data_IF_270641589318
#
_entry.id   IF_270641589318
#
_cell.length_a   1.000
_cell.length_b   1.000
_cell.length_c   1.000
_cell.angle_alpha   90.00
_cell.angle_beta   90.00
_cell.angle_gamma   90.00
#
_symmetry.space_group_name_H-M   'P 1'
#
loop_
_entity.id
_entity.type
_entity.pdbx_description
1 polymer ?
#
# COMPACT_ATOMS: atom_id res chain seq x y z
N UNK A 1 17.38 -20.85 -23.43
CA UNK A 1 15.67 -21.65 -23.96
C UNK A 1 15.36 -20.17 -22.71
N UNK A 2 14.39 -18.85 -22.93
CA UNK A 2 14.18 -18.04 -22.06
C UNK A 2 12.06 -17.85 -22.33
N UNK A 3 12.04 -19.38 -21.44
CA UNK A 3 10.37 -19.88 -21.36
C UNK A 3 9.98 -18.81 -20.35
N UNK A 4 8.59 -18.19 -20.22
CA UNK A 4 8.10 -17.16 -19.75
C UNK A 4 6.60 -17.58 -19.24
N UNK A 5 6.60 -17.04 -18.19
CA UNK A 5 4.90 -17.20 -17.86
C UNK A 5 4.35 -15.87 -18.01
N UNK A 6 2.99 -15.31 -18.65
CA UNK A 6 2.59 -13.91 -18.81
C UNK A 6 1.56 -14.17 -18.07
N UNK A 7 0.91 -13.20 -16.85
CA UNK A 7 0.05 -13.21 -16.48
C UNK A 7 -1.34 -12.74 -17.26
N UNK A 8 -2.46 -13.52 -17.19
CA UNK A 8 -3.64 -13.10 -18.09
C UNK A 8 -4.56 -12.37 -17.14
N UNK A 9 -4.92 -11.13 -17.02
CA UNK A 9 -5.64 -10.56 -15.91
C UNK A 9 -7.32 -10.28 -16.70
N UNK A 10 -8.19 -9.93 -16.09
CA UNK A 10 -9.71 -9.58 -16.91
C UNK A 10 -9.17 -8.81 -17.20
N UNK A 11 -10.39 -8.22 -18.63
CA UNK A 11 -10.98 -7.02 -18.48
C UNK A 11 -12.29 -6.60 -18.71
N UNK A 12 -12.92 -5.66 -18.35
CA UNK A 12 -14.09 -4.90 -18.82
C UNK A 12 -14.29 -4.36 -20.08
N UNK A 13 -14.05 -3.20 -19.91
CA UNK A 13 -14.33 -2.17 -20.92
C UNK A 13 -12.94 -2.45 -21.82
N UNK A 14 -12.27 -2.95 -22.45
CA UNK A 14 -11.18 -3.44 -22.63
C UNK A 14 -10.47 -1.75 -22.78
N UNK A 15 -10.77 -1.02 -23.83
CA UNK A 15 -10.13 0.20 -23.85
C UNK A 15 -9.96 1.16 -22.16
N UNK A 16 -10.95 1.22 -21.51
CA UNK A 16 -10.84 1.52 -20.09
C UNK A 16 -9.47 1.02 -19.71
N UNK A 17 -9.54 -0.59 -19.72
CA UNK A 17 -8.31 -1.56 -19.32
C UNK A 17 -6.89 -0.66 -19.44
N UNK A 18 -6.85 -0.94 -20.64
CA UNK A 18 -5.47 -0.47 -21.43
C UNK A 18 -5.43 0.91 -21.27
N UNK A 19 -5.96 2.03 -21.49
CA UNK A 19 -5.95 3.09 -20.67
C UNK A 19 -4.98 3.60 -19.88
N UNK A 20 -5.96 3.21 -18.93
CA UNK A 20 -5.64 2.59 -17.18
C UNK A 20 -4.00 1.95 -16.59
N UNK A 21 -3.08 1.35 -17.50
CA UNK A 21 -1.90 0.69 -17.59
C UNK A 21 -1.04 1.22 -18.43
N UNK A 22 -1.60 2.39 -19.27
CA UNK A 22 -0.90 3.40 -20.38
C UNK A 22 -0.83 4.71 -19.14
N UNK A 23 -2.18 5.02 -18.48
CA UNK A 23 -1.55 5.98 -17.77
C UNK A 23 -0.33 5.79 -16.99
N UNK A 24 -0.18 4.76 -16.27
CA UNK A 24 0.67 4.18 -15.65
C UNK A 24 2.19 3.99 -16.37
N UNK A 25 2.56 4.01 -17.50
CA UNK A 25 4.13 4.21 -18.39
C UNK A 25 3.87 3.26 -19.00
N UNK A 26 3.44 2.17 -19.16
CA UNK A 26 2.95 0.81 -19.88
C UNK A 26 2.35 1.31 -21.25
N UNK A 27 3.36 0.84 -22.61
CA UNK A 27 3.02 0.58 -24.00
C UNK A 27 1.96 -0.49 -24.39
N UNK A 28 0.66 0.53 -25.34
CA UNK A 28 -0.26 -1.24 -25.53
C UNK A 28 0.46 -1.67 -26.90
N UNK A 29 0.65 -2.77 -26.84
CA UNK A 29 1.29 -3.61 -28.11
C UNK A 29 0.41 -4.27 -28.60
N UNK A 30 -0.86 -4.85 -28.02
CA UNK A 30 -1.67 -5.27 -29.21
C UNK A 30 -3.07 -4.56 -27.99
N UNK A 31 -4.31 -4.89 -29.10
CA UNK A 31 -5.71 -4.59 -28.81
C UNK A 31 -6.80 -5.09 -29.81
N UNK A 32 -7.40 -6.35 -29.13
CA UNK A 32 -7.99 -6.51 -30.40
C UNK A 32 -9.23 -6.89 -29.80
N UNK A 33 -10.72 -6.56 -30.52
CA UNK A 33 -11.94 -6.22 -29.74
C UNK A 33 -12.64 -6.91 -30.77
N UNK A 34 -12.59 -7.92 -31.73
CA UNK A 34 -12.98 -9.04 -32.29
C UNK A 34 -12.25 -9.82 -33.37
N UNK A 35 -12.19 -11.36 -32.86
CA UNK A 35 -13.56 -11.88 -33.04
C UNK A 35 -14.02 -12.17 -31.13
N UNK A 36 -12.89 -11.88 -30.33
CA UNK A 36 -12.76 -11.83 -28.82
C UNK A 36 -12.37 -10.48 -28.40
N UNK A 37 -12.55 -9.71 -27.28
CA UNK A 37 -11.39 -8.81 -26.92
C UNK A 37 -10.12 -9.39 -26.04
N UNK A 38 -9.01 -8.66 -26.44
CA UNK A 38 -7.66 -9.41 -26.25
C UNK A 38 -6.89 -8.09 -25.92
N UNK A 39 -6.19 -7.72 -25.53
CA UNK A 39 -4.77 -6.28 -25.38
C UNK A 39 -4.02 -7.16 -24.42
N UNK A 40 -2.81 -6.41 -24.88
CA UNK A 40 -1.22 -6.57 -24.65
C UNK A 40 -0.91 -4.91 -23.67
N UNK A 41 -0.30 -5.56 -22.50
CA UNK A 41 0.68 -4.07 -22.22
C UNK A 41 1.77 -4.33 -21.74
N UNK A 42 2.96 -3.78 -22.36
CA UNK A 42 4.20 -3.63 -22.54
C UNK A 42 5.25 -2.82 -21.44
N UNK A 43 6.16 -2.99 -20.94
CA UNK A 43 6.75 -2.05 -20.56
C UNK A 43 8.12 -2.30 -19.52
N UNK A 44 9.25 -1.97 -18.90
CA UNK A 44 10.00 -2.07 -17.78
C UNK A 44 10.27 -3.51 -17.51
N UNK A 45 10.24 -4.34 -18.81
CA UNK A 45 11.10 -5.60 -18.92
C UNK A 45 9.51 -6.63 -18.59
N UNK A 46 8.54 -6.41 -18.62
CA UNK A 46 7.08 -6.92 -18.16
C UNK A 46 6.18 -6.75 -19.13
N UNK A 47 5.05 -7.49 -18.90
CA UNK A 47 3.83 -7.96 -19.93
C UNK A 47 2.60 -8.22 -19.33
N UNK A 48 1.57 -7.69 -19.17
CA UNK A 48 0.34 -8.29 -18.41
C UNK A 48 -0.45 -8.18 -20.51
N UNK A 49 -1.50 -9.13 -19.81
CA UNK A 49 -2.13 -9.38 -20.68
C UNK A 49 -3.93 -9.88 -20.14
N UNK A 50 -4.68 -9.44 -20.88
CA UNK A 50 -6.18 -8.91 -20.74
C UNK A 50 -7.11 -9.76 -21.99
N UNK A 51 -7.96 -10.66 -21.20
CA UNK A 51 -9.24 -11.15 -21.77
C UNK A 51 -10.73 -10.71 -20.83
N UNK A 52 -11.84 -11.12 -21.23
CA UNK A 52 -13.15 -10.81 -20.75
C UNK A 52 -13.19 -11.82 -19.78
N UNK A 53 -13.39 -11.42 -18.34
CA UNK A 53 -13.85 -11.89 -17.13
C UNK A 53 -15.15 -13.00 -17.33
N UNK A 54 -15.17 -14.36 -16.99
CA UNK A 54 -16.16 -15.47 -17.92
C UNK A 54 -17.41 -14.64 -17.42
N UNK A 55 -18.50 -15.35 -18.17
CA UNK A 55 -19.85 -14.96 -18.71
C UNK A 55 -20.63 -14.89 -16.97
N UNK A 56 -21.52 -13.66 -17.01
CA UNK A 56 -22.12 -13.89 -15.31
C UNK A 56 -21.41 -13.23 -14.85
N UNK A 57 -20.10 -13.06 -14.63
CA UNK A 57 -19.30 -12.43 -13.53
C UNK A 57 -19.89 -10.29 -13.94
N UNK A 58 -19.91 -10.12 -12.23
CA UNK A 58 -19.81 -8.77 -12.36
C UNK A 58 -18.44 -8.01 -11.89
N UNK A 59 -18.53 -7.04 -12.46
CA UNK A 59 -17.05 -6.25 -12.45
C UNK A 59 -17.54 -4.99 -11.94
N UNK A 60 -16.57 -4.18 -10.70
CA UNK A 60 -15.10 -4.82 -10.63
C UNK A 60 -15.31 -5.98 -9.56
N UNK A 61 -14.22 -7.36 -9.97
CA UNK A 61 -14.09 -8.20 -8.71
C UNK A 61 -12.80 -8.12 -8.47
N UNK A 62 -12.36 -8.42 -7.45
CA UNK A 62 -11.01 -8.23 -6.79
C UNK A 62 -10.52 -10.18 -6.03
N UNK A 63 -10.34 -10.85 -7.58
CA UNK A 63 -10.34 -11.81 -7.74
C UNK A 63 -9.33 -12.51 -8.53
N UNK A 64 -8.66 -11.63 -9.49
CA UNK A 64 -7.52 -11.89 -10.19
C UNK A 64 -6.34 -11.40 -9.63
N UNK A 65 -5.59 -11.81 -9.54
CA UNK A 65 -4.41 -11.13 -9.55
C UNK A 65 -2.47 -11.55 -10.67
N UNK A 66 -1.79 -10.40 -10.60
CA UNK A 66 -0.69 -10.60 -10.55
C UNK A 66 0.29 -10.32 -9.94
N UNK A 67 1.93 -11.05 -9.79
CA UNK A 67 2.97 -10.01 -8.97
C UNK A 67 3.89 -9.28 -10.27
N UNK A 68 4.37 -8.35 -9.84
CA UNK A 68 5.24 -8.09 -10.58
C UNK A 68 6.75 -7.30 -9.53
N UNK A 69 7.59 -8.05 -10.08
CA UNK A 69 8.67 -8.23 -9.54
C UNK A 69 9.31 -6.59 -10.21
N UNK A 70 9.86 -6.06 -8.90
CA UNK A 70 10.68 -4.84 -9.43
C UNK A 70 12.01 -4.62 -8.56
N UNK A 71 13.11 -3.75 -9.45
CA UNK A 71 13.74 -3.75 -8.62
C UNK A 71 14.07 -2.75 -7.79
N UNK A 72 13.26 -1.60 -8.04
CA UNK A 72 13.01 -0.42 -6.91
C UNK A 72 11.66 -0.12 -6.80
N UNK A 73 11.14 -0.73 -5.51
CA UNK A 73 9.21 -0.68 -5.05
C UNK A 73 9.34 0.26 -4.86
N UNK A 74 9.94 1.63 -3.94
CA UNK A 74 9.54 2.82 -3.66
C UNK A 74 9.66 4.20 -4.92
N UNK A 75 10.64 3.84 -6.04
CA UNK A 75 10.54 4.56 -6.91
C UNK A 75 9.46 4.16 -8.15
N UNK A 76 9.26 2.47 -8.14
CA UNK A 76 7.66 2.10 -8.35
C UNK A 76 6.40 2.91 -7.82
N UNK A 77 6.34 2.73 -6.60
CA UNK A 77 4.98 3.71 -6.14
C UNK A 77 5.06 4.79 -6.08
N UNK A 78 6.02 5.52 -6.49
CA UNK A 78 5.90 7.33 -6.25
C UNK A 78 6.03 7.47 -8.56
N UNK A 79 6.67 6.92 -8.95
CA UNK A 79 5.85 7.10 -10.20
C UNK A 79 3.98 6.47 -10.72
N UNK A 80 3.88 5.55 -10.15
CA UNK A 80 2.35 5.11 -10.40
C UNK A 80 1.72 6.33 -9.57
N UNK A 81 1.79 6.65 -8.15
CA UNK A 81 1.61 7.69 -7.24
C UNK A 81 1.25 9.22 -8.24
N UNK A 82 2.78 9.36 -9.41
CA UNK A 82 2.74 10.46 -9.99
C UNK A 82 1.71 10.76 -10.78
N UNK A 83 1.95 9.15 -11.77
CA UNK A 83 0.80 9.25 -13.03
C UNK A 83 -0.91 9.51 -12.41
N UNK A 84 -1.28 8.49 -11.31
CA UNK A 84 -2.65 8.39 -10.88
C UNK A 84 -2.97 10.17 -10.14
N UNK A 85 -2.09 10.56 -10.00
CA UNK A 85 -2.24 12.16 -9.66
C UNK A 85 -2.42 13.17 -10.88
N UNK A 86 -1.86 12.82 -11.22
CA UNK A 86 -2.05 13.67 -12.62
C UNK A 86 -2.90 13.46 -13.55
N UNK A 87 -3.56 12.03 -14.05
CA UNK A 87 -5.12 11.71 -14.59
C UNK A 87 -5.99 11.70 -13.93
N UNK A 88 -6.12 11.96 -12.45
CA UNK A 88 -7.11 11.80 -11.63
C UNK A 88 -7.75 12.97 -10.35
N UNK A 89 -6.61 14.08 -10.90
CA UNK A 89 -6.47 15.01 -10.10
C UNK A 89 -6.30 14.96 -8.52
N UNK A 90 -6.01 13.28 -8.15
CA UNK A 90 -6.05 13.26 -6.84
C UNK A 90 -5.33 11.57 -7.01
N UNK A 91 -4.53 11.17 -5.66
CA UNK A 91 -5.23 9.72 -5.60
C UNK A 91 -6.09 8.85 -5.55
N UNK A 92 -6.22 7.73 -5.84
CA UNK A 92 -7.48 7.19 -5.98
C UNK A 92 -6.72 5.83 -4.96
N UNK A 93 -7.35 5.72 -3.61
CA UNK A 93 -6.59 5.08 -2.41
C UNK A 93 -7.70 4.07 -1.61
N UNK A 94 -9.27 4.20 -2.31
CA UNK A 94 -10.39 3.13 -1.93
C UNK A 94 -11.01 3.13 -3.34
N UNK A 95 -11.54 1.90 -3.37
CA UNK A 95 -12.31 1.20 -4.76
C UNK A 95 -11.72 0.72 -5.57
N UNK A 96 -12.29 0.65 -6.91
CA UNK A 96 -11.38 0.65 -7.92
C UNK A 96 -11.09 1.94 -9.53
N UNK A 97 -10.21 2.41 -9.85
CA UNK A 97 -8.80 1.82 -9.60
C UNK A 97 -8.43 2.30 -7.82
N UNK A 98 -7.07 2.08 -7.47
CA UNK A 98 -6.51 2.79 -6.44
C UNK A 98 -5.07 2.26 -6.27
N UNK A 99 -4.46 2.45 -5.51
CA UNK A 99 -3.21 2.26 -5.04
C UNK A 99 -3.08 2.19 -3.33
N UNK A 100 -1.96 1.05 -2.81
CA UNK A 100 -2.18 1.34 -1.41
C UNK A 100 -1.24 2.62 -0.95
N UNK A 101 -1.08 3.17 0.17
CA UNK A 101 0.04 3.68 0.55
C UNK A 101 0.96 2.70 0.92
N UNK A 102 2.70 3.89 0.78
CA UNK A 102 4.10 3.26 0.96
C UNK A 102 4.90 3.53 1.73
N UNK A 103 5.47 3.33 2.59
CA UNK A 103 6.02 3.55 3.72
C UNK A 103 7.64 3.18 3.34
N UNK A 104 8.66 3.71 3.39
CA UNK A 104 10.20 3.58 3.70
C UNK A 104 10.41 2.31 4.48
N UNK A 105 11.18 1.75 3.37
CA UNK A 105 11.33 0.14 4.06
C UNK A 105 10.24 -0.83 4.05
N UNK A 106 8.87 -0.73 3.32
CA UNK A 106 8.20 -1.53 2.72
C UNK A 106 8.89 -2.07 1.42
N UNK A 107 8.59 -3.68 1.48
CA UNK A 107 9.26 -4.22 -0.02
C UNK A 107 7.99 -4.45 -0.82
N UNK A 108 6.73 -3.89 -0.69
CA UNK A 108 5.32 -4.61 -1.64
C UNK A 108 4.28 -2.91 -1.61
N UNK A 109 3.55 -2.95 -2.77
CA UNK A 109 2.47 -2.25 -2.39
C UNK A 109 1.19 -3.02 -3.48
N UNK A 110 0.35 -2.68 -3.18
CA UNK A 110 -0.97 -3.22 -4.02
C UNK A 110 -1.32 -2.08 -5.15
N UNK A 111 -1.31 -2.57 -6.34
CA UNK A 111 -2.26 -1.42 -7.58
C UNK A 111 -3.72 -2.28 -7.73
N UNK A 112 -4.51 -1.89 -7.81
CA UNK A 112 -5.90 -2.52 -8.16
C UNK A 112 -6.36 -1.32 -9.55
N UNK A 113 -6.83 -1.95 -10.06
CA UNK A 113 -6.90 -1.41 -11.65
C UNK A 113 -8.66 -1.20 -11.66
N UNK A 114 -9.38 -0.61 -12.75
CA UNK A 114 -10.63 -0.15 -12.70
C UNK A 114 -11.33 -1.72 -12.60
N UNK A 115 -10.90 -2.45 -13.33
CA UNK A 115 -11.84 -3.91 -13.13
C UNK A 115 -12.02 -4.68 -11.79
N UNK A 116 -10.79 -4.58 -11.00
CA UNK A 116 -11.06 -5.03 -9.88
C UNK A 116 -9.42 -5.87 -9.98
N UNK A 117 -8.91 -6.01 -10.80
CA UNK A 117 -7.75 -6.74 -11.04
C UNK A 117 -6.33 -6.00 -10.44
N UNK A 118 -5.60 -7.28 -9.15
CA UNK A 118 -4.57 -6.68 -8.35
C UNK A 118 -2.90 -6.39 -8.53
N UNK A 119 -2.48 -5.91 -8.98
CA UNK A 119 -0.94 -6.01 -9.42
C UNK A 119 -0.85 -5.91 -8.39
N UNK A 120 0.48 -7.09 -7.76
CA UNK A 120 1.04 -6.82 -6.25
C UNK A 120 2.65 -6.82 -7.16
N UNK A 121 2.44 -5.40 -6.19
CA UNK A 121 4.26 -5.02 -6.89
C UNK A 121 4.72 -5.40 -6.04
N UNK A 122 6.51 -6.20 -6.38
CA UNK A 122 7.11 -6.44 -4.66
C UNK A 122 8.35 -6.30 -5.39
N UNK A 123 9.55 -5.72 -4.14
CA UNK A 123 10.85 -5.66 -4.31
C UNK A 123 11.48 -7.05 -4.73
N UNK A 124 12.16 -7.11 -6.02
CA UNK A 124 12.79 -8.43 -6.50
C UNK A 124 13.48 -9.31 -5.49
N UNK A 125 14.44 -8.76 -4.44
CA UNK A 125 15.26 -9.08 -3.34
C UNK A 125 14.63 -8.96 -1.97
N UNK A 126 13.09 -8.98 -2.03
CA UNK A 126 12.36 -9.88 -0.70
C UNK A 126 13.06 -10.66 -0.65
N UNK A 127 12.73 -10.97 0.91
CA UNK A 127 13.79 -11.84 1.72
C UNK A 127 11.64 -13.11 1.53
N UNK A 128 12.39 -14.42 1.12
CA UNK A 128 11.28 -15.26 1.40
C UNK A 128 10.42 -16.26 2.66
N UNK A 129 11.06 -15.63 3.72
CA UNK A 129 10.89 -15.42 5.07
C UNK A 129 10.61 -14.32 5.08
N UNK A 130 9.60 -13.95 4.85
CA UNK A 130 8.68 -12.57 5.47
C UNK A 130 7.94 -13.28 6.98
N UNK A 131 8.47 -12.94 8.27
CA UNK A 131 7.99 -13.02 9.41
C UNK A 131 5.81 -12.48 9.52
N UNK A 132 5.41 -13.47 8.34
CA UNK A 132 3.91 -12.30 8.34
C UNK A 132 2.97 -12.86 9.84
N UNK A 133 3.95 -13.89 10.50
CA UNK A 133 2.95 -13.81 11.69
C UNK A 133 4.13 -13.15 13.13
N UNK A 134 4.78 -12.28 12.80
CA UNK A 134 5.64 -11.06 13.45
C UNK A 134 6.52 -12.05 14.10
N UNK A 135 7.40 -11.06 14.78
CA UNK A 135 8.73 -11.62 15.39
C UNK A 135 8.10 -12.54 16.72
N UNK A 136 8.98 -13.51 16.78
CA UNK A 136 8.88 -14.40 17.87
C UNK A 136 9.71 -14.14 18.94
N UNK A 137 10.76 -13.33 19.03
CA UNK A 137 11.66 -12.93 19.46
C UNK A 137 10.92 -11.70 20.57
N UNK A 138 10.39 -11.10 20.20
CA UNK A 138 9.51 -9.49 20.21
C UNK A 138 8.38 -10.20 21.46
N UNK A 139 8.35 -9.32 22.51
CA UNK A 139 7.84 -9.23 23.52
C UNK A 139 6.86 -7.46 23.74
N UNK A 140 5.55 -7.95 24.54
CA UNK A 140 4.90 -6.54 25.32
C UNK A 140 4.77 -5.64 24.12
N UNK A 141 4.94 -4.38 24.08
CA UNK A 141 4.40 -3.20 23.10
C UNK A 141 5.46 -3.65 21.85
N UNK A 142 6.52 -3.82 21.70
CA UNK A 142 7.88 -4.42 20.03
C UNK A 142 6.77 -5.18 19.79
N UNK A 143 6.28 -6.11 20.55
CA UNK A 143 5.73 -7.50 19.55
C UNK A 143 4.06 -6.91 18.93
N UNK A 144 3.29 -5.52 19.90
CA UNK A 144 2.16 -5.52 19.37
C UNK A 144 2.41 -4.30 17.68
N UNK A 145 3.53 -3.88 17.91
CA UNK A 145 3.93 -2.57 16.99
C UNK A 145 3.96 -3.50 15.63
N UNK A 146 4.82 -4.81 15.68
CA UNK A 146 4.88 -5.44 15.01
C UNK A 146 3.92 -6.26 13.91
N UNK A 147 2.70 -6.51 14.91
CA UNK A 147 1.78 -7.11 14.59
C UNK A 147 1.00 -6.02 13.92
N UNK A 148 0.36 -4.66 14.29
CA UNK A 148 -0.46 -3.41 14.28
C UNK A 148 0.25 -3.25 12.48
N UNK A 149 2.08 -3.23 12.48
CA UNK A 149 2.54 -3.22 11.11
C UNK A 149 2.05 -4.18 10.18
N UNK A 150 1.83 -5.79 10.53
CA UNK A 150 1.89 -6.58 9.42
C UNK A 150 0.01 -6.12 8.89
N UNK A 151 -1.03 -6.35 10.11
CA UNK A 151 -2.56 -5.10 9.35
C UNK A 151 -2.30 -4.64 8.75
N UNK A 152 -1.57 -3.66 8.91
CA UNK A 152 -1.29 -2.31 7.92
C UNK A 152 -0.86 -2.50 6.91
N UNK A 153 0.16 -3.44 6.73
CA UNK A 153 1.61 -2.93 5.49
C UNK A 153 0.98 -4.65 4.48
N UNK A 154 0.72 -5.35 5.22
CA UNK A 154 0.39 -6.82 4.48
C UNK A 154 -0.78 -6.93 4.30
N UNK A 155 -1.85 -6.96 4.89
CA UNK A 155 -3.18 -7.16 4.98
C UNK A 155 -3.95 -5.60 4.64
N UNK A 156 -3.51 -5.12 4.60
CA UNK A 156 -4.26 -3.71 4.50
C UNK A 156 -5.71 -3.25 5.55
N UNK A 157 -5.71 -3.77 6.47
CA UNK A 157 -6.35 -3.81 7.95
C UNK A 157 -6.09 -2.50 8.97
N UNK A 158 -6.33 -1.34 8.36
CA UNK A 158 -5.78 -0.24 9.28
C UNK A 158 -6.37 -0.64 10.24
N UNK A 159 -7.92 -0.87 10.36
CA UNK A 159 -9.03 -0.99 11.88
C UNK A 159 -8.23 -1.99 12.95
N UNK A 160 -8.20 -3.42 12.38
CA UNK A 160 -7.29 -3.81 13.00
C UNK A 160 -5.89 -3.17 13.49
N UNK A 161 -5.16 -2.56 13.06
CA UNK A 161 -4.11 -2.39 13.22
C UNK A 161 -4.00 -0.82 14.49
N UNK A 162 -5.10 -0.17 14.17
CA UNK A 162 -5.59 0.41 15.69
C UNK A 162 -5.95 0.02 16.16
N UNK A 163 -6.69 -1.04 16.21
CA UNK A 163 -7.24 -1.87 17.69
C UNK A 163 -6.37 -2.42 18.32
N UNK A 164 -5.24 -3.13 17.62
CA UNK A 164 -4.34 -4.01 18.14
C UNK A 164 -3.17 -3.21 19.02
N UNK A 165 -2.81 -1.68 18.41
CA UNK A 165 -2.03 -0.86 19.27
C UNK A 165 -2.77 0.14 20.35
N UNK A 166 -4.06 0.30 20.20
CA UNK A 166 -4.60 0.68 21.27
C UNK A 166 -4.82 0.34 22.39
N UNK A 167 -5.10 -1.42 22.42
CA UNK A 167 -5.09 -2.49 23.27
C UNK A 167 -3.70 -2.61 23.68
N UNK A 168 -2.97 -2.50 22.90
CA UNK A 168 -1.54 -3.01 23.45
C UNK A 168 -1.18 -1.73 24.32
N UNK A 169 -1.29 -0.80 24.29
CA UNK A 169 -1.07 0.76 24.81
C UNK A 169 -1.56 0.95 26.00
N UNK A 170 -3.14 0.28 26.36
CA UNK A 170 -3.53 -0.44 27.78
C UNK A 170 -2.98 -0.91 28.22
N UNK A 171 -2.26 -2.32 27.72
CA UNK A 171 -2.03 -3.29 28.30
C UNK A 171 -0.47 -3.41 28.84
N UNK A 172 0.83 -2.89 27.97
CA UNK A 172 2.09 -2.96 27.97
C UNK A 172 2.41 -1.20 28.28
N UNK A 173 1.65 -0.06 28.32
CA UNK A 173 2.22 1.27 27.79
C UNK A 173 2.56 1.74 29.43
N UNK A 174 2.15 1.10 30.83
CA UNK A 174 2.78 1.45 31.90
C UNK A 174 3.75 1.17 32.44
N UNK A 175 4.89 -0.12 31.08
CA UNK A 175 5.86 -0.48 31.84
C UNK A 175 6.66 -0.37 30.36
N UNK A 176 6.17 -0.30 29.43
CA UNK A 176 7.10 -0.19 27.61
C UNK A 176 8.46 1.24 27.70
N UNK A 177 9.34 0.80 26.90
CA UNK A 177 9.74 2.22 26.72
C UNK A 177 9.38 3.11 26.16
N UNK A 178 9.94 4.46 26.19
CA UNK A 178 9.23 6.17 26.29
C UNK A 178 9.20 5.81 24.15
N UNK A 179 10.47 5.65 23.96
CA UNK A 179 10.50 5.10 22.51
C UNK A 179 9.33 4.16 21.56
N UNK A 180 8.54 3.17 22.44
CA UNK A 180 7.99 1.93 21.95
C UNK A 180 6.43 2.81 21.79
N UNK A 181 6.28 3.70 23.09
CA UNK A 181 5.02 4.77 23.27
C UNK A 181 4.98 5.27 22.28
N UNK A 182 6.22 5.78 21.88
CA UNK A 182 5.89 7.13 21.02
C UNK A 182 6.04 6.29 20.00
N UNK A 183 6.78 5.38 19.38
CA UNK A 183 5.99 5.10 18.02
C UNK A 183 5.23 4.05 17.95
N UNK A 184 4.43 3.90 18.85
CA UNK A 184 2.76 3.27 18.89
C UNK A 184 2.06 4.82 18.83
N UNK A 185 2.07 5.71 19.37
CA UNK A 185 1.56 7.13 19.34
C UNK A 185 1.64 7.71 17.83
N UNK A 186 3.10 7.60 17.15
CA UNK A 186 3.01 7.84 15.49
C UNK A 186 2.17 6.73 14.78
N UNK A 187 2.51 5.57 14.69
CA UNK A 187 1.58 5.02 14.05
C UNK A 187 0.43 4.89 14.12
N UNK A 188 -0.59 5.41 15.52
CA UNK A 188 -2.03 6.18 15.07
C UNK A 188 -2.37 7.28 15.03
N UNK A 189 -1.56 8.03 14.93
CA UNK A 189 -1.89 9.35 14.48
C UNK A 189 -2.21 9.33 12.90
N UNK A 190 -1.11 8.28 11.75
CA UNK A 190 -0.87 8.25 10.34
C UNK A 190 -1.93 7.74 9.99
N UNK A 191 -2.37 6.56 10.87
CA UNK A 191 -3.92 5.77 10.68
C UNK A 191 -5.04 6.39 11.16
N UNK A 192 -4.89 7.58 11.89
CA UNK A 192 -5.93 8.70 12.04
C UNK A 192 -5.78 9.42 10.15
N UNK A 193 -4.98 9.64 10.11
CA UNK A 193 -4.90 10.60 8.90
C UNK A 193 -5.40 9.60 7.54
N UNK A 194 -5.16 8.27 7.52
CA UNK A 194 -5.65 7.12 6.79
C UNK A 194 -7.11 7.09 6.57
N UNK A 195 -7.83 6.83 8.02
CA UNK A 195 -9.27 7.30 8.25
C UNK A 195 -10.39 8.32 7.97
N UNK A 196 -9.63 9.64 7.82
CA UNK A 196 -9.49 10.88 7.70
C UNK A 196 -10.44 11.41 9.28
N UNK A 197 -9.58 10.81 10.21
CA UNK A 197 -10.26 11.53 11.44
C UNK A 197 -9.18 12.57 11.99
N UNK A 198 -9.40 13.47 11.98
CA UNK A 198 -8.89 14.82 12.29
C UNK A 198 -8.80 14.89 13.74
N UNK A 199 -9.77 14.84 14.76
CA UNK A 199 -9.40 14.89 16.43
C UNK A 199 -9.08 13.60 16.92
N UNK A 200 -8.94 11.79 16.14
CA UNK A 200 -7.87 11.09 16.74
C UNK A 200 -6.68 11.60 16.37
N UNK A 201 -6.37 12.16 14.86
CA UNK A 201 -4.96 12.67 14.76
C UNK A 201 -4.40 13.51 15.50
N UNK A 202 -5.48 14.98 16.04
CA UNK A 202 -4.79 16.09 16.89
C UNK A 202 -4.81 14.84 18.12
N UNK A 203 -5.42 14.53 18.91
CA UNK A 203 -5.05 13.77 19.76
C UNK A 203 -3.97 12.72 20.24
N UNK A 204 -3.59 12.11 19.03
CA UNK A 204 -2.09 10.92 19.07
C UNK A 204 -1.20 11.98 18.40
N UNK A 205 -1.57 13.25 18.20
CA UNK A 205 0.20 13.86 17.39
C UNK A 205 0.13 14.83 19.44
N UNK A 206 -0.64 15.25 19.77
CA UNK A 206 -1.00 15.95 21.25
C UNK A 206 -0.07 14.82 21.83
N UNK A 207 -0.56 13.67 22.17
CA UNK A 207 0.19 12.60 23.27
C UNK A 207 1.61 12.51 22.90
N UNK A 208 1.66 12.29 21.32
CA UNK A 208 3.78 12.07 21.25
C UNK A 208 4.38 13.06 21.77
N UNK A 209 3.51 14.61 21.17
CA UNK A 209 4.39 15.79 21.86
C UNK A 209 4.35 15.55 23.17
N UNK A 210 4.07 15.39 23.98
CA UNK A 210 4.02 15.22 25.75
C UNK A 210 4.81 14.20 25.88
N UNK A 211 5.15 13.27 25.42
CA UNK A 211 6.69 12.44 25.84
C UNK A 211 7.79 13.24 26.08
N UNK A 212 8.16 12.77 27.42
CA UNK A 212 9.68 13.15 27.63
C UNK A 212 10.97 12.45 26.82
N UNK A 213 10.81 12.90 26.01
CA UNK A 213 12.39 12.01 25.03
C UNK A 213 13.50 13.22 25.14
N UNK A 214 14.67 12.40 25.04
CA UNK A 214 16.28 12.76 25.02
C UNK A 214 16.02 13.74 23.46
N UNK A 215 16.92 14.20 22.94
CA UNK A 215 17.69 14.87 21.35
C UNK A 215 17.50 13.32 20.81
N UNK A 216 18.01 12.19 21.46
CA UNK A 216 18.89 11.17 20.56
C UNK A 216 17.63 10.19 20.70
N UNK A 217 16.85 9.97 21.24
CA UNK A 217 15.78 9.55 21.34
C UNK A 217 14.44 9.85 20.09
N UNK A 218 13.97 11.36 20.18
CA UNK A 218 13.87 12.23 19.32
C UNK A 218 14.34 12.01 17.71
N UNK A 219 15.42 12.05 17.54
CA UNK A 219 15.88 11.84 16.29
C UNK A 219 15.95 10.15 16.00
N UNK A 220 16.16 9.36 16.44
CA UNK A 220 15.55 8.03 16.19
C UNK A 220 14.50 7.75 15.98
N UNK A 221 13.10 8.79 16.01
CA UNK A 221 12.21 8.49 15.92
C UNK A 221 11.65 9.58 14.80
N UNK A 222 12.19 10.33 14.19
CA UNK A 222 12.25 11.50 13.40
C UNK A 222 11.29 11.09 11.76
N UNK A 223 11.26 9.99 11.52
CA UNK A 223 10.76 9.17 10.44
C UNK A 223 9.51 8.67 10.90
N UNK A 224 9.32 8.30 11.80
CA UNK A 224 7.86 7.60 13.32
C UNK A 224 7.32 8.90 12.88
N UNK A 225 7.40 9.88 13.14
CA UNK A 225 6.72 11.44 13.79
C UNK A 225 6.37 11.84 12.45
N UNK A 226 7.08 11.91 11.26
CA UNK A 226 6.92 12.55 9.86
C UNK A 226 5.34 11.92 9.39
N UNK A 227 5.67 10.34 9.81
CA UNK A 227 4.59 9.98 8.93
C UNK A 227 3.23 10.42 8.74
N UNK A 228 2.40 10.48 9.99
CA UNK A 228 0.84 11.56 9.57
C UNK A 228 0.84 12.70 8.34
N UNK A 229 2.59 13.48 8.41
CA UNK A 229 2.11 14.62 8.04
C UNK A 229 2.82 14.30 6.79
N UNK A 230 3.25 13.28 6.00
CA UNK A 230 3.90 12.24 4.87
C UNK A 230 2.55 11.99 4.14
N UNK A 231 1.95 11.11 4.86
CA UNK A 231 1.16 10.92 4.43
C UNK A 231 -0.05 11.88 4.14
N UNK A 232 -0.36 12.68 5.02
CA UNK A 232 -1.36 13.66 4.60
C UNK A 232 -0.96 14.39 3.45
N UNK A 233 0.31 15.32 3.22
CA UNK A 233 0.92 15.76 1.83
C UNK A 233 0.50 14.57 0.62
N UNK A 234 0.90 13.03 0.91
CA UNK A 234 0.13 11.98 -0.27
C UNK A 234 -0.49 12.05 -0.57
N UNK A 235 -1.98 12.35 0.19
CA UNK A 235 -3.63 12.35 -0.16
C UNK A 235 -3.77 13.76 -0.76
N UNK A 236 -3.55 15.03 -0.65
CA UNK A 236 -3.32 15.74 -0.78
C UNK A 236 -4.15 15.82 -2.62
N UNK A 237 -4.80 17.16 -2.71
CA UNK A 237 -5.26 17.08 -4.35
C UNK A 237 -4.48 18.35 -4.97
N UNK A 238 -4.40 17.67 -5.91
CA UNK A 238 -4.39 18.88 -6.86
C UNK A 238 -4.91 19.58 -7.14
N UNK A 239 -5.12 21.68 -6.91
CA UNK A 239 -6.21 22.08 -7.10
C UNK A 239 -6.52 22.19 -8.48
#
# INVERSE_FOLDING_TARGET
>A
MSDAAVPMLWSGDLGATLAFYRTLGWTVTHEQTRPYAYGVVEGQGTALHFSPAPGGVELPLEHVAALLLVDDVADRHAKFTAALRAEYGRIPVKGCPRITRFRPGQSRFTLVDPVGNTVLVIQRDEPESLEYGGSRDLDGLPKVLDNARIFRDFKNDDRAATRALETGLRRFGATAAATDIARAYAALAELAVAAGDSERLAHWKSALNALSLTAEERAALSADAAASDQLATWLATTD
#
